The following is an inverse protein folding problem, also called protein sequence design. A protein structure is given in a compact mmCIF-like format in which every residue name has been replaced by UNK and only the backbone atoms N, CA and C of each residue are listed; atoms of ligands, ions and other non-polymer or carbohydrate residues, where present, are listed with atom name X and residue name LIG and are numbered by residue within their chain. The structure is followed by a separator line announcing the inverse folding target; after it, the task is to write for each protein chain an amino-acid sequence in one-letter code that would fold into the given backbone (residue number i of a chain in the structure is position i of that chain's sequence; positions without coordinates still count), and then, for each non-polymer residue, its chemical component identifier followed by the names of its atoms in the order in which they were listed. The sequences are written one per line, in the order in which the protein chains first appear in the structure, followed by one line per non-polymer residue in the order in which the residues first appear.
data_IF_198627593787
#
_entry.id   IF_198627593787
#
_cell.length_a   1.000
_cell.length_b   1.000
_cell.length_c   1.000
_cell.angle_alpha   90.00
_cell.angle_beta   90.00
_cell.angle_gamma   90.00
#
_symmetry.space_group_name_H-M   'P 1'
#
loop_
_entity.id
_entity.type
_entity.pdbx_description
1 polymer ?
#
# COMPACT_ATOMS: atom_id res chain seq x y z
N UNK A 1 6.09 -10.76 -7.98
CA UNK A 1 5.52 -11.37 -6.53
C UNK A 1 4.82 -12.63 -6.53
N UNK A 2 5.12 -13.52 -6.58
CA UNK A 2 4.25 -14.88 -6.72
C UNK A 2 3.66 -15.48 -5.03
N UNK A 3 2.24 -16.07 -5.55
CA UNK A 3 1.42 -16.42 -3.71
C UNK A 3 0.89 -17.39 -4.40
N UNK A 4 0.95 -18.49 -4.18
CA UNK A 4 0.50 -20.43 -4.04
C UNK A 4 -0.03 -20.61 -3.63
N UNK A 5 -1.26 -20.83 -2.97
CA UNK A 5 -2.51 -21.56 -2.47
C UNK A 5 -2.51 -20.82 -0.68
N UNK A 6 -2.56 -20.02 -0.65
CA UNK A 6 -2.36 -19.00 0.33
C UNK A 6 -4.00 -19.07 0.93
N UNK A 7 -3.64 -19.85 2.58
CA UNK A 7 -4.88 -19.82 3.41
C UNK A 7 -4.48 -19.58 4.72
N UNK A 8 -5.72 -18.43 4.82
CA UNK A 8 -5.58 -17.75 6.45
C UNK A 8 -6.81 -18.05 7.51
N UNK A 9 -6.96 -17.96 8.42
CA UNK A 9 -8.06 -17.73 9.42
C UNK A 9 -7.66 -17.53 10.77
N UNK A 10 -8.98 -16.84 11.20
CA UNK A 10 -8.96 -16.15 12.48
C UNK A 10 -9.88 -17.30 13.52
N UNK A 11 -8.80 -18.09 14.28
CA UNK A 11 -9.49 -19.16 15.34
C UNK A 11 -10.53 -20.22 13.96
N UNK A 12 -11.58 -20.28 14.53
CA UNK A 12 -12.75 -20.95 13.22
C UNK A 12 -12.73 -20.47 12.02
N UNK A 13 -12.63 -18.84 11.78
CA UNK A 13 -13.11 -18.63 10.79
C UNK A 13 -12.45 -18.31 9.87
N UNK A 14 -12.33 -19.31 8.84
CA UNK A 14 -11.36 -19.25 7.66
C UNK A 14 -11.75 -17.65 6.46
N UNK A 15 -10.49 -16.95 6.42
CA UNK A 15 -10.57 -15.72 5.85
C UNK A 15 -10.10 -15.57 4.19
N UNK A 16 -9.04 -16.34 4.47
CA UNK A 16 -8.34 -16.82 2.80
C UNK A 16 -8.40 -18.48 2.42
N UNK A 17 -8.44 -18.59 1.07
CA UNK A 17 -9.05 -19.83 1.22
C UNK A 17 -8.07 -20.58 -0.38
N UNK A 18 -6.76 -20.61 -0.40
CA UNK A 18 -6.26 -20.86 -1.55
C UNK A 18 -6.15 -19.96 -2.53
N UNK A 19 -5.79 -18.87 -1.77
CA UNK A 19 -5.24 -17.49 -2.74
C UNK A 19 -3.91 -17.65 -3.70
N UNK A 20 -4.01 -17.71 -5.38
CA UNK A 20 -2.96 -17.33 -6.12
C UNK A 20 -2.64 -15.73 -6.54
N UNK A 21 -1.46 -15.69 -6.90
CA UNK A 21 -1.43 -14.20 -7.26
C UNK A 21 -0.28 -14.56 -8.20
N UNK A 22 0.05 -14.08 -9.39
CA UNK A 22 1.24 -13.75 -10.02
C UNK A 22 1.44 -12.04 -10.42
N UNK A 23 2.16 -11.57 -9.36
CA UNK A 23 2.33 -10.21 -9.99
C UNK A 23 3.65 -9.12 -10.58
N UNK A 24 3.56 -9.28 -11.74
CA UNK A 24 4.46 -9.34 -12.96
C UNK A 24 4.95 -7.99 -13.10
N UNK A 25 6.23 -7.69 -13.17
CA UNK A 25 7.26 -6.45 -13.26
C UNK A 25 6.12 -5.46 -13.95
N UNK A 26 6.17 -3.85 -13.81
CA UNK A 26 5.60 -3.05 -14.51
C UNK A 26 4.32 -3.26 -14.54
N UNK A 27 3.30 -3.81 -13.71
CA UNK A 27 1.97 -3.56 -13.43
C UNK A 27 1.15 -3.22 -12.54
N UNK A 28 0.44 -2.51 -12.33
CA UNK A 28 -1.03 -2.13 -11.83
C UNK A 28 -2.06 -2.75 -11.38
N UNK A 29 -2.21 -3.48 -10.60
CA UNK A 29 -3.27 -4.90 -10.67
C UNK A 29 -4.24 -4.01 -9.23
N UNK A 30 -5.28 -3.97 -9.41
CA UNK A 30 -5.94 -3.72 -8.14
C UNK A 30 -7.01 -4.86 -7.52
N UNK A 31 -7.71 -5.00 -6.31
CA UNK A 31 -8.23 -5.99 -5.86
C UNK A 31 -9.48 -5.69 -4.78
N UNK A 32 -10.43 -6.04 -5.52
CA UNK A 32 -11.73 -5.15 -5.45
C UNK A 32 -12.22 -6.20 -4.58
N UNK A 33 -13.08 -5.83 -3.76
CA UNK A 33 -14.51 -6.49 -3.11
C UNK A 33 -14.89 -6.18 -1.67
N UNK A 34 -16.00 -7.16 -1.10
CA UNK A 34 -16.77 -6.43 -0.15
C UNK A 34 -16.10 -5.93 0.99
N UNK A 35 -16.37 -5.50 2.31
CA UNK A 35 -16.14 -5.19 3.74
C UNK A 35 -15.92 -6.46 4.22
N UNK A 36 -15.17 -6.97 5.07
CA UNK A 36 -14.91 -8.29 5.22
C UNK A 36 -14.24 -9.50 4.48
N UNK A 37 -14.39 -9.51 3.27
CA UNK A 37 -13.96 -10.03 2.31
C UNK A 37 -12.35 -10.70 2.49
N UNK A 38 -11.70 -9.93 3.51
CA UNK A 38 -10.74 -10.45 3.49
C UNK A 38 -9.06 -10.05 2.88
N UNK A 39 -9.68 -8.63 2.50
CA UNK A 39 -8.91 -7.71 1.29
C UNK A 39 -7.37 -7.37 2.24
N UNK A 40 -7.49 -6.61 3.31
CA UNK A 40 -6.96 -6.28 4.32
C UNK A 40 -6.00 -7.52 5.16
N UNK A 41 -6.27 -8.36 5.14
CA UNK A 41 -5.90 -9.78 5.41
C UNK A 41 -4.78 -10.40 4.54
N UNK A 42 -5.56 -10.69 3.39
CA UNK A 42 -4.89 -10.81 2.01
C UNK A 42 -3.14 -9.90 2.13
N UNK A 43 -3.33 -8.59 2.17
CA UNK A 43 -2.56 -7.55 2.13
C UNK A 43 -1.18 -7.49 3.84
N UNK A 44 -1.70 -8.33 4.39
CA UNK A 44 -0.98 -8.23 5.49
C UNK A 44 -0.21 -9.63 5.49
N UNK A 45 -0.56 -10.48 4.90
CA UNK A 45 -0.20 -11.80 4.73
C UNK A 45 1.26 -11.31 3.48
N UNK A 46 0.75 -10.75 2.37
CA UNK A 46 1.70 -10.42 1.08
C UNK A 46 2.61 -9.08 1.89
N UNK A 47 2.46 -8.49 2.90
CA UNK A 47 3.90 -7.82 3.42
C UNK A 47 4.39 -8.44 4.59
N UNK A 48 3.99 -10.03 5.25
CA UNK A 48 4.84 -10.44 6.11
C UNK A 48 4.37 -10.59 7.33
N UNK A 49 3.32 -9.27 7.58
CA UNK A 49 2.80 -8.97 8.19
C UNK A 49 1.87 -10.38 9.48
N UNK A 50 1.41 -11.19 8.51
CA UNK A 50 0.82 -12.36 9.33
C UNK A 50 1.32 -13.48 8.47
N UNK A 51 1.61 -14.53 9.00
CA UNK A 51 1.83 -15.77 9.00
C UNK A 51 0.71 -16.26 7.86
N UNK A 52 0.94 -16.83 6.83
CA UNK A 52 -0.44 -17.65 6.18
C UNK A 52 -0.01 -19.12 7.22
N UNK A 53 -1.62 -19.80 7.09
CA UNK A 53 -1.94 -20.94 7.63
C UNK A 53 -1.38 -22.13 7.03
N UNK A 54 -1.20 -22.03 5.39
CA UNK A 54 -0.79 -22.93 4.21
C UNK A 54 -0.09 -21.80 2.93
N UNK A 55 0.14 -22.51 2.14
CA UNK A 55 1.15 -21.65 1.14
C UNK A 55 2.38 -20.81 1.48
N UNK A 56 2.67 -20.08 0.03
CA UNK A 56 3.80 -19.42 -0.13
C UNK A 56 3.44 -18.53 -0.41
N UNK A 57 3.93 -17.20 0.25
CA UNK A 57 4.56 -15.90 -0.79
C UNK A 57 5.90 -15.80 -0.96
N UNK A 58 6.03 -15.68 -2.20
CA UNK A 58 7.79 -15.21 -2.23
C UNK A 58 7.89 -14.07 -3.23
N UNK A 59 8.65 -13.20 -2.75
CA UNK A 59 9.12 -11.74 -3.83
C UNK A 59 10.22 -11.69 -3.50
N UNK A 60 11.07 -10.70 -4.75
CA UNK A 60 12.25 -9.88 -4.95
C UNK A 60 12.04 -8.95 -4.50
N UNK A 61 13.61 -8.20 -4.02
CA UNK A 61 13.60 -7.00 -3.59
C UNK A 61 13.01 -6.33 -2.42
N UNK A 62 12.95 -5.27 -2.34
CA UNK A 62 11.88 -4.42 -1.27
C UNK A 62 10.38 -4.55 -1.94
N UNK A 63 9.95 -4.46 -0.70
CA UNK A 63 8.05 -3.76 -0.75
C UNK A 63 8.22 -2.91 -0.10
N UNK A 64 7.27 -1.52 -0.44
CA UNK A 64 6.41 -0.73 0.44
C UNK A 64 4.82 -1.49 0.67
N UNK A 65 4.19 -0.81 1.90
CA UNK A 65 3.59 -1.26 2.92
C UNK A 65 2.61 -0.11 3.29
N UNK A 66 1.63 0.23 2.59
CA UNK A 66 0.67 1.35 3.04
C UNK A 66 -0.50 0.90 3.63
N UNK A 67 -0.62 0.26 5.01
CA UNK A 67 -1.81 0.03 5.71
C UNK A 67 -2.77 0.71 5.70
N UNK A 68 -4.46 0.30 5.52
CA UNK A 68 -5.52 1.22 5.97
C UNK A 68 -5.46 2.26 6.75
N UNK A 69 -4.79 1.83 8.17
CA UNK A 69 -5.09 2.31 9.66
C UNK A 69 -3.74 3.13 9.83
N UNK A 70 -3.42 4.02 9.78
CA UNK A 70 -2.48 4.69 9.82
C UNK A 70 -1.77 4.62 11.09
N UNK A 71 -0.57 4.19 11.24
CA UNK A 71 0.38 3.70 12.63
C UNK A 71 1.42 4.94 13.01
N UNK A 72 1.01 5.83 12.86
CA UNK A 72 1.78 7.03 13.08
C UNK A 72 2.53 7.85 14.73
N UNK A 73 3.64 7.71 15.13
CA UNK A 73 3.61 8.55 16.39
C UNK A 73 3.09 10.01 16.91
N UNK A 74 2.07 9.86 16.98
CA UNK A 74 1.64 11.48 17.52
C UNK A 74 2.64 12.68 17.81
N UNK A 75 2.99 12.30 18.47
CA UNK A 75 4.65 13.08 19.40
C UNK A 75 5.63 13.63 18.43
N UNK A 76 5.77 12.74 17.25
CA UNK A 76 7.28 13.11 16.35
C UNK A 76 6.08 14.34 15.54
N UNK A 77 7.45 14.81 14.29
CA UNK A 77 7.01 16.05 13.50
C UNK A 77 6.91 14.84 12.08
N UNK A 78 6.52 15.14 11.23
CA UNK A 78 6.74 14.70 9.52
C UNK A 78 7.99 14.40 9.18
N UNK A 79 9.05 15.38 9.57
CA UNK A 79 10.55 15.26 9.53
C UNK A 79 10.87 13.87 10.64
N UNK A 80 11.05 14.16 11.49
CA UNK A 80 10.97 12.98 12.51
C UNK A 80 10.49 11.55 11.78
N UNK A 81 9.43 11.38 11.39
CA UNK A 81 9.42 9.83 10.96
C UNK A 81 9.84 9.47 9.30
N UNK A 82 9.97 10.84 8.43
CA UNK A 82 11.07 10.59 7.29
C UNK A 82 12.46 10.10 7.97
N UNK A 83 12.91 10.57 8.59
CA UNK A 83 14.19 10.83 9.53
C UNK A 83 14.34 9.02 9.93
N UNK A 84 13.64 8.27 10.88
CA UNK A 84 13.32 7.46 11.47
C UNK A 84 13.06 6.31 10.24
N UNK A 85 12.42 6.83 9.93
CA UNK A 85 12.30 5.39 8.60
C UNK A 85 13.48 5.52 7.40
N UNK A 86 13.60 6.06 7.36
CA UNK A 86 14.96 6.59 6.56
C UNK A 86 16.45 6.03 6.99
N UNK A 87 16.47 6.03 8.29
CA UNK A 87 17.22 4.98 8.83
C UNK A 87 16.64 3.45 9.09
N UNK A 88 16.06 3.41 9.09
CA UNK A 88 14.96 2.16 9.33
C UNK A 88 15.89 1.46 7.65
N UNK A 89 14.86 1.83 7.11
CA UNK A 89 15.41 1.50 5.54
C UNK A 89 16.53 1.40 4.93
N UNK A 90 17.72 2.18 5.80
CA UNK A 90 19.09 2.28 5.35
C UNK A 90 18.94 3.21 3.69
N UNK A 91 18.18 4.18 3.71
CA UNK A 91 17.89 5.49 2.27
C UNK A 91 18.96 5.98 2.70
N UNK A 92 19.76 6.37 1.60
CA UNK A 92 21.06 7.42 1.76
C UNK A 92 20.25 8.59 1.83
N UNK A 93 19.30 8.97 1.35
CA UNK A 93 18.74 10.56 0.95
C UNK A 93 17.15 10.68 1.27
N UNK A 94 16.57 12.18 1.39
CA UNK A 94 15.08 11.91 1.36
C UNK A 94 14.99 12.30 0.06
N UNK A 95 15.36 12.43 -1.11
CA UNK A 95 14.50 12.74 -2.17
C UNK A 95 13.32 12.49 -2.41
N UNK A 96 13.96 10.89 -2.41
CA UNK A 96 12.22 10.42 -2.71
C UNK A 96 10.77 10.68 -2.03
N UNK A 97 11.08 10.77 -0.69
CA UNK A 97 10.17 11.41 -0.14
C UNK A 97 9.88 12.86 -0.03
N UNK A 98 10.47 13.73 -0.21
CA UNK A 98 10.57 15.41 -0.65
C UNK A 98 9.48 15.26 -1.64
N UNK A 99 10.17 14.49 -3.30
CA UNK A 99 9.35 15.04 -4.40
C UNK A 99 8.21 14.19 -3.85
N UNK A 100 7.49 13.18 -3.28
CA UNK A 100 6.32 12.87 -3.12
C UNK A 100 5.10 13.46 -2.17
N UNK A 101 6.11 14.53 -1.57
CA UNK A 101 5.71 15.41 -0.54
C UNK A 101 4.78 16.56 -1.55
N UNK A 102 5.70 16.80 -2.19
CA UNK A 102 5.71 17.96 -3.22
C UNK A 102 4.34 17.29 -4.72
N UNK A 103 4.21 15.89 -4.80
CA UNK A 103 3.19 15.84 -5.86
C UNK A 103 2.19 15.52 -5.21
N UNK A 104 1.65 14.84 -3.17
CA UNK A 104 0.97 14.50 -2.71
C UNK A 104 0.67 16.44 -2.16
N UNK A 105 0.95 17.73 -2.17
CA UNK A 105 0.86 18.50 -1.71
C UNK A 105 0.87 18.65 -0.10
N UNK A 106 1.83 18.67 0.79
CA UNK A 106 1.55 18.53 2.11
C UNK A 106 3.42 18.89 2.55
N UNK A 107 4.09 19.44 1.48
CA UNK A 107 5.42 19.62 2.10
C UNK A 107 5.33 20.70 2.90
N UNK A 108 4.59 21.69 3.49
CA UNK A 108 4.11 22.87 4.42
C UNK A 108 4.33 22.50 5.81
N UNK A 109 3.68 20.98 5.73
CA UNK A 109 3.25 20.39 7.16
C UNK A 109 4.74 19.53 7.58
N UNK A 110 5.75 20.01 6.83
CA UNK A 110 7.31 18.94 7.43
C UNK A 110 7.71 18.88 9.24
N UNK A 111 7.16 20.21 9.21
CA UNK A 111 7.82 20.70 10.85
C UNK A 111 6.76 20.56 11.36
N UNK A 112 5.62 20.13 11.06
CA UNK A 112 4.27 19.94 12.19
C UNK A 112 3.99 18.70 12.96
N UNK A 113 3.64 18.47 13.90
CA UNK A 113 3.47 17.27 14.53
C UNK A 113 2.40 16.52 13.92
N UNK A 114 2.43 15.26 13.95
CA UNK A 114 1.72 14.19 13.66
C UNK A 114 -0.10 14.45 14.13
N UNK A 115 -0.15 14.96 15.22
CA UNK A 115 -1.00 15.17 16.51
C UNK A 115 -2.51 16.19 15.32
N UNK A 116 -1.32 17.20 15.15
CA UNK A 116 -1.96 18.78 14.88
C UNK A 116 -2.53 18.51 13.12
N UNK A 117 -2.19 17.33 11.98
CA UNK A 117 -2.36 16.80 10.64
C UNK A 117 -4.15 15.88 10.66
N UNK A 118 -4.52 16.78 9.43
CA UNK A 118 -5.93 15.76 9.01
C UNK A 118 -5.70 14.42 8.87
N UNK A 119 -6.35 14.13 8.68
CA UNK A 119 -6.70 12.44 8.16
C UNK A 119 -5.84 11.98 7.10
N UNK A 120 -6.53 12.94 6.56
CA UNK A 120 -6.25 13.15 4.76
C UNK A 120 -4.35 13.09 4.64
N UNK A 121 -3.90 14.35 5.51
CA UNK A 121 -2.59 14.90 5.53
C UNK A 121 -1.65 13.38 5.91
N UNK A 122 -2.14 12.61 7.21
CA UNK A 122 -2.07 11.13 7.78
C UNK A 122 -1.92 10.23 7.20
N UNK A 123 -2.42 10.75 6.25
CA UNK A 123 -2.49 8.86 5.01
C UNK A 123 -1.11 9.46 3.59
N UNK A 124 -1.39 10.68 3.72
CA UNK A 124 -0.65 11.47 2.38
C UNK A 124 1.19 10.82 3.14
N UNK A 125 1.26 11.29 4.48
CA UNK A 125 2.33 10.54 5.37
C UNK A 125 2.91 9.54 4.80
N UNK A 126 1.56 8.11 5.09
CA UNK A 126 1.71 6.59 5.18
C UNK A 126 2.40 6.64 3.70
N UNK A 127 1.78 7.03 2.96
CA UNK A 127 2.36 6.65 1.56
C UNK A 127 3.88 6.97 1.26
N UNK A 128 3.92 8.48 2.07
CA UNK A 128 5.29 8.87 1.65
C UNK A 128 6.63 7.93 2.40
N UNK A 129 6.19 7.11 3.33
CA UNK A 129 7.08 5.98 4.24
C UNK A 129 6.66 4.97 3.43
N UNK A 130 5.42 4.37 2.98
CA UNK A 130 6.15 3.32 2.14
C UNK A 130 6.55 3.26 0.81
N UNK A 131 6.83 4.33 0.41
CA UNK A 131 7.29 5.25 -1.30
C UNK A 131 8.35 5.27 -1.36
N UNK A 132 9.11 5.94 0.03
CA UNK A 132 10.16 6.60 0.08
C UNK A 132 11.85 5.80 0.12
N UNK A 133 12.00 4.49 0.30
CA UNK A 133 12.72 3.40 0.07
C UNK A 133 12.94 2.81 -1.26
N UNK A 134 12.01 3.22 -2.54
CA UNK A 134 12.01 2.62 -3.76
C UNK A 134 11.92 1.46 -3.91
N UNK A 135 10.54 1.20 -3.52
CA UNK A 135 9.97 -0.68 -3.65
C UNK A 135 10.09 -0.72 -5.16
N UNK A 136 10.30 -2.25 -4.66
CA UNK A 136 9.93 -3.35 -6.15
C UNK A 136 8.65 -3.47 -6.24
N UNK A 137 7.72 -3.91 -5.24
CA UNK A 137 6.47 -4.00 -4.91
C UNK A 137 5.69 -2.60 -4.13
N UNK A 138 4.81 -2.47 -4.10
CA UNK A 138 4.00 -1.65 -3.56
C UNK A 138 2.68 -2.11 -3.18
N UNK A 139 2.47 -2.64 -1.93
CA UNK A 139 1.02 -2.99 -1.53
C UNK A 139 0.19 -1.66 -0.55
N UNK A 140 -0.61 -1.40 -1.45
CA UNK A 140 -1.44 -0.09 -0.93
C UNK A 140 -3.50 -0.17 -0.60
N UNK A 141 -3.17 -0.39 0.93
CA UNK A 141 -5.12 -0.32 1.48
C UNK A 141 -5.47 0.81 1.64
N UNK A 142 -6.61 0.65 0.62
CA UNK A 142 -7.56 2.26 0.47
C UNK A 142 -6.55 2.83 0.77
N UNK A 143 -5.62 3.50 -0.05
CA UNK A 143 -4.23 4.60 0.39
C UNK A 143 -4.61 5.78 -0.03
N UNK A 144 -6.46 6.76 -0.54
CA UNK A 144 -6.62 7.78 -1.11
C UNK A 144 -7.60 8.08 -0.47
N UNK A 145 -7.70 7.11 1.11
CA UNK A 145 -9.05 7.38 1.69
C UNK A 145 -8.82 8.61 2.45
N UNK A 146 -9.66 9.87 2.17
CA UNK A 146 -9.27 11.22 2.91
C UNK A 146 -8.68 12.30 2.40
N UNK A 147 -8.64 12.09 1.45
CA UNK A 147 -8.16 12.95 -0.49
C UNK A 147 -9.17 13.56 -0.74
N UNK A 148 -8.74 14.65 -0.84
CA UNK A 148 -9.60 15.85 -2.13
C UNK A 148 -9.38 15.40 -3.64
N UNK A 149 -9.88 15.74 -4.10
CA UNK A 149 -10.22 15.27 -5.97
C UNK A 149 -8.73 15.41 -6.46
N UNK A 150 -7.92 16.83 -6.09
CA UNK A 150 -7.07 16.92 -6.68
C UNK A 150 -5.97 16.24 -5.91
N UNK A 151 -5.38 15.77 -4.83
CA UNK A 151 -4.54 14.88 -4.62
C UNK A 151 -4.74 13.23 -4.99
N UNK A 152 -6.31 13.06 -5.21
CA UNK A 152 -6.49 11.74 -5.39
C UNK A 152 -6.07 11.27 -7.29
N UNK A 153 -6.29 12.22 -7.88
CA UNK A 153 -5.62 12.37 -9.23
C UNK A 153 -3.71 12.49 -9.26
N UNK A 154 -3.35 13.26 -8.55
CA UNK A 154 -1.79 12.92 -7.94
C UNK A 154 -1.39 11.70 -7.60
N UNK A 155 -1.90 11.29 -6.48
CA UNK A 155 -1.78 9.25 -6.72
C UNK A 155 -1.98 8.90 -7.74
N UNK A 156 -2.93 9.01 -8.37
CA UNK A 156 -2.51 7.70 -9.24
C UNK A 156 -1.88 8.05 -10.33
N UNK A 157 -1.09 9.78 -10.81
CA UNK A 157 -0.43 9.89 -11.52
C UNK A 157 1.12 9.18 -11.23
N UNK A 158 1.26 9.02 -9.77
CA UNK A 158 2.28 8.76 -9.24
C UNK A 158 2.35 7.62 -9.05
N UNK A 159 1.59 6.64 -8.91
CA UNK A 159 0.87 5.10 -9.03
C UNK A 159 1.64 4.56 -10.54
N UNK A 160 1.47 5.24 -11.58
CA UNK A 160 1.22 5.11 -12.91
C UNK A 160 3.13 5.21 -12.89
N UNK A 161 3.58 6.48 -12.35
CA UNK A 161 5.17 6.62 -12.70
C UNK A 161 5.81 5.12 -11.60
N UNK A 162 5.13 4.90 -10.90
CA UNK A 162 5.88 3.72 -10.40
C UNK A 162 5.45 2.37 -11.09
N UNK A 163 4.52 2.17 -11.99
CA UNK A 163 4.28 1.03 -12.85
C UNK A 163 5.18 1.15 -14.26
N UNK A 164 5.13 2.61 -14.48
CA UNK A 164 5.82 2.62 -15.99
C UNK A 164 7.32 2.66 -16.18
N UNK A 165 8.18 2.89 -14.19
CA UNK A 165 9.54 2.32 -13.78
C UNK A 165 9.63 1.00 -13.88
N UNK A 166 8.56 0.25 -13.91
CA UNK A 166 8.84 -1.17 -13.82
C UNK A 166 8.93 -1.42 -12.91
N UNK A 167 8.01 -1.24 -11.44
CA UNK A 167 7.62 -1.34 -10.63
C UNK A 167 6.42 -2.26 -10.34
N UNK A 168 6.05 -2.72 -9.40
CA UNK A 168 4.49 -3.26 -9.14
C UNK A 168 3.72 -2.74 -8.55
N UNK A 169 2.44 -2.55 -8.53
CA UNK A 169 1.83 -1.60 -7.54
C UNK A 169 0.42 -2.76 -7.36
N UNK A 170 0.03 -3.30 -6.44
CA UNK A 170 -1.36 -4.10 -5.71
C UNK A 170 -2.04 -2.80 -5.14
N UNK A 171 -3.25 -2.60 -5.42
CA UNK A 171 -4.52 -1.49 -4.30
C UNK A 171 -5.33 -2.38 -4.52
N UNK A 172 -5.78 -2.21 -2.93
CA UNK A 172 -6.45 -2.68 -2.43
C UNK A 172 -7.79 -1.82 -2.50
N UNK A 173 -9.26 -1.80 -2.75
CA UNK A 173 -10.32 -1.17 -2.97
C UNK A 173 -11.29 -1.55 -2.50
N UNK A 174 -12.31 -0.53 -1.91
CA UNK A 174 -13.99 -1.38 -1.60
C UNK A 174 -14.64 -0.20 -3.18
N UNK A 175 -13.97 0.24 -3.74
CA UNK A 175 -14.87 0.77 -4.85
C UNK A 175 -14.19 0.40 -6.23
N UNK A 176 -15.00 0.14 -7.16
CA UNK A 176 -14.87 0.25 -8.59
C UNK A 176 -14.38 1.03 -9.55
N UNK A 177 -14.51 2.47 -9.15
CA UNK A 177 -14.41 2.74 -10.26
C UNK A 177 -13.44 3.35 -10.93
N UNK A 178 -11.90 2.97 -10.66
CA UNK A 178 -10.94 3.12 -11.15
C UNK A 178 -10.45 2.03 -12.40
N UNK A 179 -11.08 0.99 -12.33
CA UNK A 179 -10.57 -0.14 -13.17
C UNK A 179 -10.12 0.45 -14.37
N UNK A 180 -10.52 1.57 -14.96
CA UNK A 180 -10.28 2.31 -16.28
C UNK A 180 -7.91 2.32 -15.92
N UNK A 181 -7.61 2.56 -15.16
CA UNK A 181 -6.46 2.89 -14.86
C UNK A 181 -5.65 1.56 -14.64
N UNK A 182 -6.08 0.44 -14.32
CA UNK A 182 -5.50 -0.78 -13.69
C UNK A 182 -5.13 -1.60 -14.82
N UNK A 183 -3.84 -2.41 -14.87
CA UNK A 183 -3.77 -3.23 -15.69
C UNK A 183 -4.73 -4.73 -15.64
N UNK A 184 -5.13 -5.27 -14.18
CA UNK A 184 -5.50 -5.94 -13.92
C UNK A 184 -6.55 -5.50 -12.61
N UNK A 185 -7.88 -6.32 -12.71
CA UNK A 185 -8.24 -6.40 -11.39
C UNK A 185 -9.26 -7.93 -10.84
N UNK A 186 -8.80 -7.93 -9.57
CA UNK A 186 -9.09 -9.00 -9.08
C UNK A 186 -10.07 -8.82 -8.56
N UNK A 187 -11.00 -9.76 -8.12
CA UNK A 187 -12.17 -9.85 -7.35
C UNK A 187 -12.27 -10.81 -6.03
N UNK A 188 -11.96 -10.52 -4.79
CA UNK A 188 -11.61 -11.29 -3.86
C UNK A 188 -13.15 -11.23 -3.04
N UNK A 189 -13.40 -12.46 -2.92
CA UNK A 189 -14.80 -13.39 -3.14
C UNK A 189 -14.97 -14.28 -2.24
N UNK A 190 -15.68 -14.23 -0.85
CA UNK A 190 -15.62 -15.55 0.13
C UNK A 190 -14.32 -16.28 0.61
N UNK A 191 -12.73 -15.12 0.13
CA UNK A 191 -11.75 -16.18 0.48
C UNK A 191 -10.96 -16.45 -0.54
N UNK A 192 -11.65 -16.58 -1.77
CA UNK A 192 -10.87 -17.22 -2.79
C UNK A 192 -10.84 -15.31 -3.43
N UNK A 193 -9.53 -15.50 -4.74
CA UNK A 193 -9.36 -14.59 -5.43
C UNK A 193 -10.25 -15.09 -7.24
N UNK A 194 -10.79 -14.44 -7.51
CA UNK A 194 -11.38 -14.38 -9.26
C UNK A 194 -10.71 -13.46 -10.02
N UNK A 195 -10.33 -13.78 -11.01
CA UNK A 195 -9.72 -12.55 -12.24
C UNK A 195 -11.13 -12.32 -12.99
#
# INVERSE_FOLDING_TARGET
MEVEDVHHSYGRRSVLRGVDIVLRSGTLVGIVGENGAGKSTLLKVLSGELRPDRGVVRHRGRFGYCPQQVILNEAFTVRQHLDFFAAAYAVPDLRRAEETMEILRFSEYVDERVATLSGGTRQKLNLTLAVMHDPQVLLLDEPYQGFDWETYLRFWDLVADFRDTGRSVLVVSHLAYDTDRLDQVWRLRDGCLQG
#
